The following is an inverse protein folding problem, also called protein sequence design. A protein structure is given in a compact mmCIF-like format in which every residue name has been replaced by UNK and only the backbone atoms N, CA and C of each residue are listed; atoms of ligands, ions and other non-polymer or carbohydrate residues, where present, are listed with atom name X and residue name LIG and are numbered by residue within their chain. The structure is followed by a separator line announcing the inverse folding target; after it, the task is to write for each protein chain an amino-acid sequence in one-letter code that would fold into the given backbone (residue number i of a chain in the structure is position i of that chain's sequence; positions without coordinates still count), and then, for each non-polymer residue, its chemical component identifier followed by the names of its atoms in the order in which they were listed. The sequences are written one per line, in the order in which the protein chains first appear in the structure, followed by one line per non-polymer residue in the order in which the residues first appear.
data_IF_862693677993
#
_entry.id   IF_862693677993
#
_cell.length_a   1.000
_cell.length_b   1.000
_cell.length_c   1.000
_cell.angle_alpha   90.00
_cell.angle_beta   90.00
_cell.angle_gamma   90.00
#
_symmetry.space_group_name_H-M   'P 1'
#
loop_
_entity.id
_entity.type
_entity.pdbx_description
1 polymer ?
#
# COMPACT_ATOMS: atom_id res chain seq x y z
N UNK A 1 -11.78 16.69 -1.39
CA UNK A 1 -12.02 17.93 -1.97
C UNK A 1 -10.97 18.86 -2.50
N UNK A 2 -9.51 18.65 -2.29
CA UNK A 2 -8.36 19.23 -3.66
C UNK A 2 -8.75 18.48 -4.59
N UNK A 3 -8.94 17.31 -4.80
CA UNK A 3 -9.13 16.04 -6.01
C UNK A 3 -7.10 15.65 -5.99
N UNK A 4 -6.71 15.99 -5.32
CA UNK A 4 -5.07 15.61 -5.25
C UNK A 4 -4.82 13.78 -4.96
N UNK A 5 -3.92 13.38 -5.72
CA UNK A 5 -3.97 11.74 -5.75
C UNK A 5 -2.74 11.36 -5.55
N UNK A 6 -2.69 10.27 -5.65
CA UNK A 6 -1.35 9.37 -4.92
C UNK A 6 -1.28 8.29 -5.90
N UNK A 7 -0.84 7.44 -6.41
CA UNK A 7 -0.86 6.27 -6.79
C UNK A 7 0.89 5.21 -6.60
N UNK A 8 0.64 3.83 -6.37
CA UNK A 8 1.27 2.99 -6.42
C UNK A 8 1.13 1.98 -7.34
N UNK A 9 2.66 1.57 -7.77
CA UNK A 9 2.10 0.17 -8.61
C UNK A 9 2.42 -1.33 -7.34
N UNK A 10 1.37 -2.06 -7.01
CA UNK A 10 1.25 -3.34 -6.42
C UNK A 10 1.08 -4.57 -7.04
N UNK A 11 2.10 -5.40 -6.95
CA UNK A 11 2.19 -6.72 -7.38
C UNK A 11 1.53 -8.06 -7.05
N UNK A 12 1.54 -7.74 -6.07
CA UNK A 12 0.52 -9.23 -5.26
C UNK A 12 -1.20 -8.98 -4.90
N UNK A 13 -1.64 -8.07 -5.77
CA UNK A 13 -3.42 -7.49 -4.96
C UNK A 13 -3.39 -6.92 -3.73
N UNK A 14 -4.46 -7.20 -3.40
CA UNK A 14 -5.48 -6.40 -2.57
C UNK A 14 -5.00 -7.08 -0.85
N UNK A 15 -3.87 -6.24 -0.21
CA UNK A 15 -3.62 -7.10 0.67
C UNK A 15 -3.63 -5.94 1.94
N UNK A 16 -3.51 -6.15 3.23
CA UNK A 16 -3.27 -4.97 4.34
C UNK A 16 -1.99 -4.39 4.14
N UNK A 17 -1.05 -4.60 3.79
CA UNK A 17 0.49 -4.28 4.00
C UNK A 17 0.44 -3.51 2.55
N UNK A 18 -0.10 -3.71 1.50
CA UNK A 18 -0.07 -2.99 0.19
C UNK A 18 -1.05 -1.45 0.47
N UNK A 19 -1.87 -1.60 1.22
CA UNK A 19 -3.13 -1.11 1.78
C UNK A 19 -2.09 0.16 2.52
N UNK A 20 -1.67 -0.39 4.16
CA UNK A 20 -0.77 0.47 4.62
C UNK A 20 0.62 1.31 4.32
N UNK A 21 0.97 0.67 3.12
CA UNK A 21 1.93 0.80 2.62
C UNK A 21 1.75 2.22 1.68
N UNK A 22 0.87 1.87 0.84
CA UNK A 22 0.58 2.91 -0.16
C UNK A 22 -0.29 4.57 0.87
N UNK A 23 -1.34 3.91 1.61
CA UNK A 23 -1.80 5.48 2.59
C UNK A 23 -0.67 5.59 3.30
N UNK A 24 0.05 5.32 3.75
CA UNK A 24 1.08 6.58 4.32
C UNK A 24 1.99 7.21 3.58
N UNK A 25 2.40 6.55 2.16
CA UNK A 25 3.30 7.09 1.47
C UNK A 25 2.48 8.02 1.20
N UNK A 26 1.17 7.98 0.98
CA UNK A 26 0.41 9.20 0.60
C UNK A 26 0.40 10.51 1.62
N UNK A 27 -0.33 10.18 2.56
CA UNK A 27 -0.32 11.30 3.37
C UNK A 27 1.34 11.78 3.40
N UNK A 28 2.19 10.87 3.74
CA UNK A 28 3.70 11.69 3.49
C UNK A 28 3.79 12.33 2.63
N UNK A 29 3.14 12.37 1.53
CA UNK A 29 3.31 13.00 0.15
C UNK A 29 2.23 14.52 -0.28
N UNK A 30 0.79 14.12 0.55
CA UNK A 30 0.01 14.96 1.01
C UNK A 30 0.76 16.08 1.54
N UNK A 31 1.50 15.50 2.98
CA UNK A 31 1.61 16.65 4.24
C UNK A 31 0.89 16.50 5.54
N UNK A 32 -0.19 16.17 5.22
CA UNK A 32 -0.78 15.73 6.49
C UNK A 32 -1.82 14.85 6.87
N UNK A 33 -2.62 14.50 7.40
CA UNK A 33 -3.96 13.73 7.45
C UNK A 33 -5.35 14.11 7.59
N UNK A 34 -6.01 13.24 6.91
CA UNK A 34 -7.10 13.79 6.58
C UNK A 34 -8.17 12.91 8.22
N UNK A 35 -9.61 13.92 8.42
CA UNK A 35 -10.05 13.55 9.49
C UNK A 35 -10.42 12.29 8.92
N UNK A 36 -10.86 11.79 7.63
CA UNK A 36 -11.70 10.53 7.15
C UNK A 36 -10.61 10.09 6.11
N UNK A 37 -10.69 8.77 6.26
CA UNK A 37 -10.31 7.75 4.91
C UNK A 37 -11.40 7.04 4.68
N UNK A 38 -11.90 7.21 3.45
CA UNK A 38 -12.86 7.01 2.99
C UNK A 38 -12.55 5.35 1.70
N UNK A 39 -13.06 4.25 2.00
CA UNK A 39 -12.52 3.09 1.48
C UNK A 39 -13.52 2.42 0.69
N UNK A 40 -13.85 1.65 -0.41
CA UNK A 40 -14.77 1.06 -0.77
C UNK A 40 -14.54 -0.58 -0.46
N UNK A 41 -15.23 -1.57 -0.86
CA UNK A 41 -15.40 -3.05 -0.32
C UNK A 41 -13.80 -3.40 -0.35
N UNK A 42 -13.10 -2.78 -0.02
CA UNK A 42 -11.39 -3.42 0.44
C UNK A 42 -11.10 -4.61 1.43
N UNK A 43 -11.46 -5.55 0.64
CA UNK A 43 -10.70 -6.56 2.18
C UNK A 43 -10.04 -6.72 3.25
N UNK A 44 -8.95 -6.09 2.73
CA UNK A 44 -7.87 -5.69 4.02
C UNK A 44 -8.33 -4.78 4.85
N UNK A 45 -9.25 -3.57 4.41
CA UNK A 45 -10.31 -2.96 5.28
C UNK A 45 -11.10 -3.44 6.04
N UNK A 46 -12.09 -4.18 5.69
CA UNK A 46 -13.25 -4.60 5.86
C UNK A 46 -13.67 -6.09 5.96
N UNK A 47 -14.21 -6.67 7.37
CA UNK A 47 -14.68 -7.55 7.31
C UNK A 47 -16.22 -7.71 7.55
N UNK A 48 -17.11 -8.87 6.52
CA UNK A 48 -18.32 -8.87 6.71
C UNK A 48 -18.51 -9.66 8.10
N UNK A 49 -19.46 -9.24 8.84
CA UNK A 49 -20.12 -9.74 10.01
C UNK A 49 -21.66 -9.93 9.69
N UNK A 50 -21.79 -11.33 9.88
CA UNK A 50 -22.68 -11.82 10.06
C UNK A 50 -23.91 -11.45 8.38
N UNK A 51 -25.18 -12.36 8.64
CA UNK A 51 -26.18 -12.38 7.75
C UNK A 51 -26.85 -10.86 7.47
N UNK A 52 -26.44 -9.66 8.27
CA UNK A 52 -27.25 -8.88 8.42
C UNK A 52 -26.42 -7.40 7.75
N UNK A 53 -25.51 -8.14 7.18
CA UNK A 53 -24.79 -7.21 5.70
C UNK A 53 -23.55 -6.08 6.75
N UNK A 54 -23.49 -6.11 7.84
CA UNK A 54 -22.56 -5.13 9.01
C UNK A 54 -21.34 -5.50 8.28
N UNK A 55 -20.81 -3.82 8.08
CA UNK A 55 -18.99 -4.29 7.81
C UNK A 55 -18.53 -3.60 9.09
N UNK A 56 -17.40 -4.68 9.09
CA UNK A 56 -16.29 -4.12 10.96
C UNK A 56 -15.17 -3.82 9.96
N UNK A 57 -14.14 -2.69 10.58
CA UNK A 57 -12.86 -2.57 10.23
C UNK A 57 -12.47 -3.82 10.80
N UNK A 58 -11.11 -4.14 9.59
CA UNK A 58 -9.96 -5.05 10.81
C UNK A 58 -9.37 -4.61 11.33
N UNK A 59 -9.21 -5.18 12.34
CA UNK A 59 -8.24 -4.93 13.44
C UNK A 59 -7.03 -4.35 12.57
N UNK A 60 -6.36 -4.37 12.10
CA UNK A 60 -4.93 -4.10 11.33
C UNK A 60 -5.67 -2.29 11.00
N UNK A 61 -6.03 -2.42 10.37
CA UNK A 61 -6.81 -1.24 9.68
C UNK A 61 -7.29 -0.65 10.44
N UNK A 62 -8.33 -0.50 11.54
CA UNK A 62 -8.48 0.14 12.92
C UNK A 62 -7.28 0.73 13.47
N UNK A 63 -6.48 -0.26 13.97
CA UNK A 63 -5.31 0.73 14.32
C UNK A 63 -4.64 1.06 13.69
N UNK A 64 -4.51 1.34 12.12
CA UNK A 64 -3.38 2.13 11.44
C UNK A 64 -4.30 3.50 11.15
N UNK A 65 -6.12 3.21 11.17
CA UNK A 65 -6.65 4.71 11.43
C UNK A 65 -6.66 5.29 12.80
N UNK A 66 -6.44 5.00 13.86
CA UNK A 66 -5.97 5.14 15.03
C UNK A 66 -4.97 5.65 15.34
N UNK A 67 -4.12 5.19 14.74
CA UNK A 67 -2.45 5.55 14.77
C UNK A 67 -2.07 6.84 14.17
N UNK A 68 -3.18 7.44 12.91
CA UNK A 68 -3.20 8.48 12.46
C UNK A 68 -3.78 9.65 12.77
N UNK A 69 -4.82 9.37 13.88
CA UNK A 69 -5.65 9.75 14.10
C UNK A 69 -7.44 10.24 13.13
N UNK A 70 -7.65 9.13 12.34
CA UNK A 70 -8.42 9.39 11.32
C UNK A 70 -9.70 8.40 11.44
N UNK A 71 -10.75 8.81 11.13
CA UNK A 71 -12.20 7.67 11.04
C UNK A 71 -11.61 7.14 9.58
N UNK A 72 -11.40 5.89 9.73
CA UNK A 72 -12.20 4.73 8.87
C UNK A 72 -13.68 4.96 8.22
N UNK A 73 -13.92 5.29 6.74
CA UNK A 73 -15.39 5.29 6.62
C UNK A 73 -15.60 3.94 5.26
N UNK A 74 -16.76 3.71 5.69
CA UNK A 74 -17.15 2.70 4.65
C UNK A 74 -17.67 3.65 3.32
N UNK A 75 -17.76 2.82 2.12
CA UNK A 75 -18.95 3.85 0.75
C UNK A 75 -19.96 2.97 1.16
N UNK A 76 -21.06 3.42 1.28
CA UNK A 76 -22.14 3.01 1.60
C UNK A 76 -22.54 2.56 -0.26
N UNK A 77 -23.01 0.89 -0.13
CA UNK A 77 -23.41 0.41 -1.34
C UNK A 77 -24.85 0.80 -1.69
N UNK A 78 -24.81 1.59 -2.91
CA UNK A 78 -26.20 1.65 -3.47
C UNK A 78 -26.46 3.27 -3.47
N UNK A 79 -25.12 4.03 -3.26
CA UNK A 79 -25.31 5.73 -3.52
C UNK A 79 -23.89 5.77 -4.60
N UNK A 80 -24.15 5.74 -5.91
CA UNK A 80 -23.33 6.03 -7.23
C UNK A 80 -23.14 7.14 -6.93
N UNK A 81 -23.90 7.91 -6.30
CA UNK A 81 -23.21 9.82 -6.06
C UNK A 81 -22.25 10.11 -5.20
N UNK A 82 -22.18 9.35 -4.27
CA UNK A 82 -20.99 9.44 -3.34
C UNK A 82 -19.30 8.90 -4.40
N UNK A 83 -19.30 8.12 -5.23
CA UNK A 83 -18.19 7.89 -5.87
C UNK A 83 -18.22 8.35 -6.78
N UNK A 84 -18.87 8.83 -7.79
CA UNK A 84 -19.05 9.99 -8.89
C UNK A 84 -17.52 10.48 -9.17
N UNK A 85 -17.49 11.46 -8.27
CA UNK A 85 -15.97 12.19 -8.44
C UNK A 85 -14.65 11.79 -8.41
N UNK A 86 -14.63 10.46 -7.57
CA UNK A 86 -13.96 9.59 -7.12
C UNK A 86 -13.55 8.60 -8.71
N UNK A 87 -14.64 8.50 -9.15
CA UNK A 87 -14.39 7.18 -10.20
C UNK A 87 -14.03 8.58 -11.53
N UNK A 88 -14.98 9.39 -11.28
CA UNK A 88 -14.91 10.58 -12.77
C UNK A 88 -12.99 10.63 -13.07
N UNK A 89 -12.69 11.20 -11.66
CA UNK A 89 -10.95 10.93 -11.21
C UNK A 89 -10.30 9.84 -12.22
N UNK A 90 -10.33 8.61 -11.00
CA UNK A 90 -9.97 7.52 -11.75
C UNK A 90 -9.61 7.59 -12.98
N UNK A 91 -11.11 7.52 -14.16
CA UNK A 91 -11.46 7.43 -14.95
C UNK A 91 -10.38 8.45 -15.96
N UNK A 92 -10.30 9.55 -15.56
CA UNK A 92 -9.45 10.56 -16.28
C UNK A 92 -7.94 10.63 -16.04
N UNK A 93 -7.43 9.91 -15.24
CA UNK A 93 -6.13 9.44 -14.63
C UNK A 93 -5.79 8.58 -15.27
N UNK A 94 -6.48 7.06 -15.54
CA UNK A 94 -6.36 5.98 -16.63
C UNK A 94 -6.27 6.46 -17.78
N UNK A 95 -7.15 7.47 -18.48
CA UNK A 95 -7.13 7.83 -19.54
C UNK A 95 -4.97 8.64 -19.65
N UNK A 96 -5.32 9.56 -19.04
CA UNK A 96 -4.42 10.12 -19.19
C UNK A 96 -2.60 9.02 -19.37
N UNK A 97 -2.69 8.05 -18.61
CA UNK A 97 -1.45 7.16 -18.47
C UNK A 97 -1.78 6.62 -19.50
N UNK A 98 -2.41 5.83 -20.31
CA UNK A 98 -2.58 5.67 -21.12
C UNK A 98 -2.08 6.10 -22.82
N UNK A 99 -2.49 7.50 -22.62
CA UNK A 99 -1.68 8.26 -23.78
C UNK A 99 -0.93 8.65 -23.33
N UNK A 100 -0.15 8.64 -22.21
CA UNK A 100 1.05 8.93 -22.06
C UNK A 100 2.11 7.84 -22.38
N UNK A 101 1.66 6.60 -22.46
CA UNK A 101 1.92 4.98 -22.82
C UNK A 101 2.15 5.15 -24.08
N UNK A 102 0.98 5.47 -25.23
CA UNK A 102 1.11 5.53 -26.39
C UNK A 102 2.23 6.17 -26.67
N UNK A 103 2.46 7.57 -26.50
CA UNK A 103 3.76 9.04 -26.65
C UNK A 103 4.83 8.01 -26.38
N UNK A 104 4.96 7.62 -25.28
CA UNK A 104 6.84 6.72 -24.79
C UNK A 104 6.42 5.37 -25.94
N UNK A 105 5.86 4.97 -26.64
CA UNK A 105 6.06 4.32 -27.70
C UNK A 105 5.97 2.82 -27.74
N UNK A 106 5.89 2.03 -25.71
CA UNK A 106 5.88 0.78 -25.76
C UNK A 106 5.30 0.68 -24.22
N UNK A 107 4.80 -0.10 -24.21
CA UNK A 107 4.07 -0.13 -22.66
C UNK A 107 5.32 -1.58 -21.31
N UNK A 108 6.23 -1.68 -22.38
CA UNK A 108 7.35 -2.45 -21.36
C UNK A 108 8.23 -1.64 -20.70
N UNK A 109 8.65 -1.97 -19.13
CA UNK A 109 9.31 -1.23 -18.25
C UNK A 109 10.65 -2.33 -18.21
N UNK A 110 11.63 -1.96 -18.45
CA UNK A 110 12.80 -2.92 -17.54
C UNK A 110 12.76 -3.07 -16.42
N UNK A 111 11.74 -2.38 -15.21
CA UNK A 111 12.38 -2.40 -13.58
C UNK A 111 10.64 -2.13 -13.53
N UNK A 112 10.48 -2.36 -11.90
CA UNK A 112 9.45 -1.72 -10.94
C UNK A 112 9.36 -0.23 -10.76
N UNK A 113 10.70 -0.10 -10.82
CA UNK A 113 11.19 1.29 -10.22
C UNK A 113 10.64 1.93 -11.41
N UNK A 114 11.33 1.51 -12.36
CA UNK A 114 10.69 2.60 -13.88
C UNK A 114 9.63 3.01 -13.88
N UNK A 115 8.84 2.38 -13.86
CA UNK A 115 7.15 1.81 -14.39
C UNK A 115 6.66 2.77 -13.00
N UNK A 116 6.85 2.61 -11.52
CA UNK A 116 6.43 3.83 -10.53
C UNK A 116 7.19 5.26 -11.16
N UNK A 117 8.03 4.93 -11.26
CA UNK A 117 8.64 6.67 -11.54
C UNK A 117 8.07 7.24 -12.67
N UNK A 118 7.34 6.33 -14.16
CA UNK A 118 6.56 7.09 -14.87
C UNK A 118 5.22 6.81 -14.54
N UNK A 119 4.34 6.30 -13.66
CA UNK A 119 3.16 6.78 -12.78
C UNK A 119 3.19 7.72 -12.14
N UNK A 120 4.03 7.94 -10.95
CA UNK A 120 4.24 8.87 -10.33
C UNK A 120 4.29 10.25 -11.12
N UNK A 121 5.41 10.66 -12.33
CA UNK A 121 5.59 11.39 -13.08
C UNK A 121 4.12 11.76 -13.53
N UNK A 122 2.78 11.28 -14.11
CA UNK A 122 1.77 11.32 -14.49
C UNK A 122 0.87 11.72 -13.32
N UNK A 123 1.16 11.19 -12.12
CA UNK A 123 -0.12 12.04 -11.13
C UNK A 123 0.53 13.05 -10.56
N UNK A 124 2.04 13.12 -10.72
CA UNK A 124 2.43 14.47 -10.61
C UNK A 124 2.05 15.75 -11.66
N UNK A 125 1.90 15.61 -12.70
CA UNK A 125 0.95 16.05 -13.74
C UNK A 125 -0.09 16.24 -13.46
N UNK A 126 -1.11 15.37 -13.16
CA UNK A 126 -2.48 15.56 -12.52
C UNK A 126 -2.83 16.47 -11.33
N UNK A 127 -1.80 16.43 -10.38
CA UNK A 127 -2.17 17.32 -9.06
C UNK A 127 -1.65 18.57 -9.20
N UNK A 128 -0.60 19.17 -10.49
CA UNK A 128 -0.40 20.47 -10.86
C UNK A 128 -1.53 21.35 -11.01
N UNK A 129 -2.63 21.00 -11.60
CA UNK A 129 -4.19 21.47 -11.46
C UNK A 129 -4.13 21.57 -10.61
N UNK A 130 -4.11 21.14 -9.22
CA UNK A 130 -5.54 21.58 -8.41
C UNK A 130 -4.27 21.86 -7.01
N UNK A 131 -3.24 22.65 -7.53
CA UNK A 131 -2.32 23.08 -6.37
C UNK A 131 -2.97 23.93 -5.45
N UNK A 132 -4.06 24.99 -6.50
CA UNK A 132 -4.31 25.99 -5.29
C UNK A 132 -5.64 25.44 -4.55
N UNK A 133 -6.26 24.36 -4.39
CA UNK A 133 -7.05 23.29 -3.78
C UNK A 133 -6.48 22.52 -2.81
N UNK A 134 -5.23 22.10 -3.21
CA UNK A 134 -4.43 21.75 -1.92
C UNK A 134 -3.65 22.48 -1.13
N UNK A 135 -3.21 23.21 -1.44
CA UNK A 135 -2.88 25.19 -0.60
C UNK A 135 -4.29 25.00 0.54
N UNK A 136 -5.45 25.69 0.07
CA UNK A 136 -6.46 25.55 0.51
C UNK A 136 -6.88 24.29 1.84
N UNK A 137 -6.78 23.08 1.02
CA UNK A 137 -6.87 21.68 2.12
C UNK A 137 -5.99 21.58 3.50
N UNK A 138 -4.64 21.75 2.89
CA UNK A 138 -3.25 21.63 3.84
C UNK A 138 -3.57 22.54 4.99
N UNK A 139 -3.89 23.17 5.42
CA UNK A 139 -3.95 24.23 6.81
C UNK A 139 -5.73 23.49 8.01
N UNK A 140 -6.06 22.48 7.05
CA UNK A 140 -7.39 21.67 7.75
C UNK A 140 -6.99 20.10 7.99
N UNK A 141 -5.70 19.70 7.61
CA UNK A 141 -5.12 18.22 8.00
C UNK A 141 -4.42 18.54 9.40
N UNK A 142 -4.47 17.40 9.66
CA UNK A 142 -3.53 16.90 10.94
C UNK A 142 -2.31 16.71 10.77
N UNK A 143 -1.49 16.56 11.49
CA UNK A 143 -0.24 16.23 11.68
C UNK A 143 0.16 15.26 11.17
N UNK A 144 1.14 14.92 10.34
CA UNK A 144 1.80 13.29 10.64
C UNK A 144 2.34 12.78 11.88
N UNK A 145 1.87 11.55 12.30
CA UNK A 145 2.71 10.95 13.22
C UNK A 145 4.37 11.11 13.30
N UNK A 146 5.11 11.08 14.24
CA UNK A 146 6.61 10.92 13.92
C UNK A 146 7.02 9.44 13.43
N UNK A 147 6.52 8.48 13.92
CA UNK A 147 6.69 7.33 13.03
C UNK A 147 5.93 6.60 12.24
N UNK A 148 5.88 6.07 11.41
CA UNK A 148 5.09 4.93 10.53
C UNK A 148 4.58 4.22 11.72
N UNK A 149 2.83 3.62 11.32
CA UNK A 149 2.88 2.39 11.53
C UNK A 149 2.98 1.24 10.88
N UNK A 150 3.66 -0.05 12.02
CA UNK A 150 3.77 -0.88 11.46
C UNK A 150 2.78 -1.94 9.57
N UNK A 151 3.58 -2.00 8.60
CA UNK A 151 3.05 -2.21 6.80
C UNK A 151 3.26 -2.99 6.73
N UNK A 152 3.88 -4.25 7.77
CA UNK A 152 4.54 -5.75 7.40
C UNK A 152 3.86 -6.40 8.25
N UNK A 153 3.51 -7.77 7.53
CA UNK A 153 3.25 -9.37 8.28
C UNK A 153 4.70 -9.53 8.97
N UNK A 154 4.10 -9.95 10.07
CA UNK A 154 5.38 -10.57 10.98
C UNK A 154 4.89 -12.06 11.30
N UNK A 155 6.66 -12.80 10.96
CA UNK A 155 6.37 -14.54 11.37
C UNK A 155 7.91 -14.47 11.57
N UNK A 156 7.66 -15.72 12.00
CA UNK A 156 8.82 -16.66 12.70
C UNK A 156 9.01 -18.02 12.36
N UNK A 157 10.37 -18.37 10.93
CA UNK A 157 10.52 -19.16 10.47
C UNK A 157 11.37 -20.04 10.95
N UNK A 158 12.25 -21.12 10.83
CA UNK A 158 12.93 -21.66 11.39
C UNK A 158 14.12 -21.88 9.73
N UNK A 159 15.08 -21.85 9.88
CA UNK A 159 16.33 -22.15 8.63
C UNK A 159 16.00 -23.27 8.43
N UNK A 160 16.20 -24.10 7.20
CA UNK A 160 16.57 -25.59 6.95
C UNK A 160 18.17 -26.08 6.69
N UNK A 161 18.21 -27.14 7.00
CA UNK A 161 19.96 -27.56 6.91
C UNK A 161 20.39 -27.35 5.47
N UNK A 162 19.36 -26.93 4.70
CA UNK A 162 19.77 -26.33 3.16
C UNK A 162 19.90 -24.95 3.37
N UNK A 163 20.71 -24.28 4.29
CA UNK A 163 20.67 -22.90 4.36
C UNK A 163 19.58 -21.63 3.91
N UNK A 164 18.34 -22.60 3.80
CA UNK A 164 16.39 -22.08 3.16
C UNK A 164 15.72 -21.43 4.67
N UNK A 165 14.94 -20.38 3.96
CA UNK A 165 13.66 -20.15 4.72
C UNK A 165 12.37 -20.24 3.64
N UNK A 166 11.62 -20.79 4.48
CA UNK A 166 10.00 -21.14 3.43
C UNK A 166 9.03 -19.66 3.67
N UNK A 167 8.44 -18.74 3.08
CA UNK A 167 8.21 -17.53 3.67
C UNK A 167 6.73 -17.63 2.70
N UNK A 168 5.89 -18.14 2.75
CA UNK A 168 4.21 -17.59 2.39
C UNK A 168 4.70 -18.73 0.79
N UNK A 169 5.19 -19.74 1.12
CA UNK A 169 5.51 -20.71 -0.31
C UNK A 169 6.50 -20.36 -1.29
N UNK A 170 7.29 -19.48 -0.81
CA UNK A 170 8.35 -19.07 -1.83
C UNK A 170 9.82 -19.22 -0.58
N UNK A 171 10.69 -19.73 -1.70
CA UNK A 171 12.18 -20.55 -1.00
C UNK A 171 13.14 -19.11 -0.89
N UNK A 172 13.98 -18.97 -0.18
CA UNK A 172 14.78 -17.37 0.32
C UNK A 172 15.91 -18.13 0.77
N UNK A 173 17.03 -17.99 -0.19
CA UNK A 173 18.64 -18.53 0.73
C UNK A 173 19.08 -17.83 1.84
N UNK A 174 19.60 -18.27 2.92
CA UNK A 174 19.95 -17.72 3.91
C UNK A 174 21.41 -17.68 3.92
N UNK A 175 21.89 -16.72 5.10
CA UNK A 175 23.39 -16.86 5.26
C UNK A 175 23.53 -18.85 5.69
N UNK A 176 24.86 -19.65 5.67
CA UNK A 176 24.72 -20.81 6.45
C UNK A 176 24.71 -20.62 7.68
N UNK A 177 25.47 -19.75 8.25
CA UNK A 177 25.83 -19.49 9.97
C UNK A 177 24.14 -19.53 10.53
N UNK A 178 23.45 -19.43 10.11
CA UNK A 178 21.48 -18.98 10.35
C UNK A 178 20.99 -20.65 10.31
N UNK A 179 21.59 -21.48 9.85
CA UNK A 179 20.60 -23.31 9.97
C UNK A 179 20.65 -23.44 11.03
N UNK A 180 19.20 -23.84 11.77
CA UNK A 180 18.46 -24.35 12.54
C UNK A 180 18.31 -23.35 13.54
N UNK A 181 18.30 -22.12 13.35
CA UNK A 181 17.97 -20.89 13.91
C UNK A 181 16.75 -20.49 13.28
N UNK A 182 16.23 -19.78 14.80
CA UNK A 182 14.46 -18.91 14.44
C UNK A 182 14.81 -17.41 14.05
N UNK A 183 14.40 -17.27 12.78
CA UNK A 183 14.39 -16.20 12.14
C UNK A 183 12.92 -15.42 12.34
N UNK A 184 12.88 -14.16 12.74
CA UNK A 184 12.08 -13.05 12.83
C UNK A 184 11.71 -12.79 11.39
N UNK A 185 10.71 -12.71 10.24
CA UNK A 185 10.83 -12.22 9.35
C UNK A 185 10.07 -11.21 9.12
N UNK A 186 9.91 -9.92 8.44
CA UNK A 186 8.95 -8.95 8.12
C UNK A 186 8.74 -8.96 6.90
N UNK A 187 7.44 -9.27 6.69
CA UNK A 187 7.14 -9.13 5.34
C UNK A 187 6.25 -7.79 4.51
N UNK A 188 7.13 -7.03 4.27
CA UNK A 188 6.07 -5.58 3.41
C UNK A 188 5.65 -6.23 2.09
N UNK A 189 5.32 -5.07 1.08
CA UNK A 189 4.58 -6.05 -0.26
C UNK A 189 5.78 -6.11 -1.08
N UNK A 190 6.78 -5.28 -1.14
CA UNK A 190 7.99 -5.32 -2.35
C UNK A 190 9.00 -6.16 -1.79
N UNK A 191 9.32 -6.14 -0.47
CA UNK A 191 10.35 -6.75 0.28
C UNK A 191 10.09 -7.61 1.73
N UNK A 192 11.14 -8.26 2.08
CA UNK A 192 11.34 -8.92 3.22
C UNK A 192 12.85 -8.92 4.23
N UNK A 193 12.48 -8.69 5.24
CA UNK A 193 13.79 -8.84 6.06
C UNK A 193 13.83 -9.81 6.89
N UNK A 194 14.78 -10.43 7.49
CA UNK A 194 15.00 -11.48 8.44
C UNK A 194 15.62 -11.05 9.39
N UNK A 195 15.21 -11.11 10.82
CA UNK A 195 16.24 -10.54 11.90
C UNK A 195 16.27 -11.50 12.88
N UNK A 196 17.76 -11.89 13.88
CA UNK A 196 18.09 -12.43 14.91
C UNK A 196 17.96 -11.38 15.91
N UNK A 197 17.08 -11.59 16.99
CA UNK A 197 16.75 -10.78 17.86
C UNK A 197 16.45 -9.47 17.49
N UNK A 198 17.48 -8.48 17.70
CA UNK A 198 17.22 -7.01 16.95
C UNK A 198 17.91 -6.93 15.59
N UNK A 199 18.95 -7.72 15.19
CA UNK A 199 19.96 -7.40 13.89
C UNK A 199 19.26 -8.25 12.96
N UNK A 200 19.27 -7.09 11.97
CA UNK A 200 18.86 -7.21 10.31
C UNK A 200 20.14 -8.16 10.41
N UNK A 201 19.77 -9.39 9.48
CA UNK A 201 20.52 -10.52 9.38
C UNK A 201 20.47 -10.49 7.47
N UNK A 202 19.58 -10.61 6.53
CA UNK A 202 18.77 -10.48 5.51
C UNK A 202 17.80 -9.46 4.76
N UNK A 203 17.98 -8.68 3.83
CA UNK A 203 16.93 -7.99 2.73
C UNK A 203 16.84 -8.43 1.61
N UNK A 204 15.79 -8.73 1.51
CA UNK A 204 15.49 -9.07 -0.15
C UNK A 204 14.02 -8.81 -0.75
N UNK A 205 14.36 -8.63 -2.46
CA UNK A 205 12.70 -8.56 -2.49
C UNK A 205 11.85 -9.49 -2.56
N UNK A 206 10.77 -9.28 -2.05
CA UNK A 206 9.43 -10.29 -2.28
C UNK A 206 9.59 -10.91 -3.56
N UNK A 207 9.80 -12.09 -3.64
CA UNK A 207 9.17 -13.26 -4.41
C UNK A 207 7.44 -13.34 -4.48
N UNK A 208 6.85 -13.53 -5.33
CA UNK A 208 5.99 -14.29 -5.61
C UNK A 208 5.18 -15.57 -6.51
N UNK A 209 4.75 -16.21 -5.77
CA UNK A 209 5.15 -17.95 -6.43
C UNK A 209 4.29 -17.35 -7.65
N UNK A 210 4.32 -17.82 -9.05
CA UNK A 210 3.66 -17.88 -10.38
C UNK A 210 2.35 -18.50 -10.25
N UNK A 211 1.54 -18.00 -10.64
CA UNK A 211 0.27 -18.02 -10.92
C UNK A 211 -0.21 -19.56 -11.45
N UNK A 212 0.07 -20.51 -11.25
CA UNK A 212 0.23 -22.04 -12.44
C UNK A 212 -1.40 -21.45 -13.00
#
# INVERSE_FOLDING_TARGET
WSHWSWMRVVLGGESFSALAEGLQEALGQLGGVPSEHKTDSLRAAWKHRGEDGQRELTERYAALCQHYGMQGVHNNAGRGHENGSVESAHGHLKRRIRQALILRGSNDFSTLEEYQTFITQQVMRHNRNNQDLVKEERPHLKPLPLRRSADYDELTVRVSSSSTINVRHVIYSVPSRLVGQLLRVRLWDDRLSCYVGSNEVMNSPRVRPEKG
#
